data_IF_262765681612
#
_entry.id   IF_262765681612
#
_cell.length_a   1.000
_cell.length_b   1.000
_cell.length_c   1.000
_cell.angle_alpha   90.00
_cell.angle_beta   90.00
_cell.angle_gamma   90.00
#
_symmetry.space_group_name_H-M   'P 1'
#
loop_
_entity.id
_entity.type
_entity.pdbx_description
1 polymer ?
#
# COMPACT_ATOMS: atom_id res chain seq x y z
N UNK A 1 29.62 -42.10 -11.69
CA UNK A 1 28.63 -41.11 -12.19
C UNK A 1 27.23 -40.49 -11.52
N UNK A 2 26.69 -41.45 -10.51
CA UNK A 2 25.52 -41.27 -9.40
C UNK A 2 25.63 -39.98 -8.36
N UNK A 3 26.90 -40.11 -7.76
CA UNK A 3 27.46 -39.22 -6.93
C UNK A 3 27.27 -37.66 -6.88
N UNK A 4 27.83 -37.44 -8.43
CA UNK A 4 27.79 -36.12 -8.95
C UNK A 4 26.09 -35.19 -9.15
N UNK A 5 25.47 -36.09 -9.08
CA UNK A 5 24.15 -35.46 -9.66
C UNK A 5 23.11 -34.99 -8.11
N UNK A 6 23.65 -35.57 -7.01
CA UNK A 6 23.47 -35.25 -5.93
C UNK A 6 23.95 -34.40 -5.06
N UNK A 7 24.46 -33.55 -5.55
CA UNK A 7 25.01 -32.21 -5.18
C UNK A 7 24.92 -31.29 -5.91
N UNK A 8 23.92 -31.16 -6.73
CA UNK A 8 23.61 -30.11 -7.92
C UNK A 8 22.13 -29.40 -7.31
N UNK A 9 21.70 -30.45 -6.60
CA UNK A 9 20.30 -30.00 -6.57
C UNK A 9 19.96 -29.16 -4.55
N UNK A 10 21.50 -29.09 -4.15
CA UNK A 10 21.45 -28.38 -2.99
C UNK A 10 21.85 -26.87 -3.28
N UNK A 11 21.36 -26.34 -4.35
CA UNK A 11 22.14 -24.87 -3.95
C UNK A 11 20.67 -24.17 -5.32
N UNK A 12 19.27 -24.61 -4.74
CA UNK A 12 18.69 -23.76 -4.77
C UNK A 12 18.52 -22.22 -3.73
N UNK A 13 18.98 -21.24 -4.27
CA UNK A 13 19.64 -20.69 -3.89
C UNK A 13 17.93 -19.54 -3.14
N UNK A 14 17.65 -20.18 -1.93
CA UNK A 14 16.45 -19.10 -1.70
C UNK A 14 16.95 -17.30 -1.78
N UNK A 15 16.70 -16.89 -3.23
CA UNK A 15 17.07 -15.12 -3.26
C UNK A 15 15.43 -15.17 -3.10
N UNK A 16 14.71 -15.35 -1.90
CA UNK A 16 13.89 -14.42 -1.50
C UNK A 16 14.19 -12.46 -1.97
N UNK A 17 13.37 -12.21 -2.51
CA UNK A 17 13.53 -10.82 -2.37
C UNK A 17 12.87 -10.32 -1.32
N UNK A 18 14.26 -9.54 -0.35
CA UNK A 18 13.65 -9.61 0.76
C UNK A 18 13.90 -7.81 1.21
N UNK A 19 13.35 -7.15 2.16
CA UNK A 19 13.49 -5.73 1.95
C UNK A 19 14.55 -5.56 2.91
N UNK A 20 15.72 -4.29 2.71
CA UNK A 20 16.53 -4.41 3.77
C UNK A 20 15.71 -4.05 5.23
N UNK A 21 16.28 -4.04 6.10
CA UNK A 21 16.09 -3.56 7.53
C UNK A 21 15.55 -1.77 7.44
N UNK A 22 16.10 -1.09 6.37
CA UNK A 22 16.07 0.25 6.37
C UNK A 22 14.82 0.32 5.58
N UNK A 23 14.89 -0.23 4.91
CA UNK A 23 13.09 -0.41 3.91
C UNK A 23 12.04 -0.85 4.33
N UNK A 24 12.70 -2.19 5.15
CA UNK A 24 11.13 -2.13 6.15
C UNK A 24 10.85 -1.11 7.13
N UNK A 25 11.61 -0.83 7.47
CA UNK A 25 11.52 0.29 9.20
C UNK A 25 10.85 1.18 8.77
N UNK A 26 11.19 2.02 7.49
CA UNK A 26 10.44 2.92 6.47
C UNK A 26 9.27 2.69 5.94
N UNK A 27 8.83 1.39 5.12
CA UNK A 27 7.71 1.18 5.22
C UNK A 27 6.67 0.78 6.42
N UNK A 28 7.34 0.53 7.29
CA UNK A 28 6.30 0.47 8.61
C UNK A 28 6.22 1.84 9.33
N UNK A 29 6.78 2.58 9.18
CA UNK A 29 6.52 3.96 9.31
C UNK A 29 5.43 4.98 8.30
N UNK A 30 5.98 4.75 6.95
CA UNK A 30 5.02 5.51 6.10
C UNK A 30 3.80 4.32 6.13
N UNK A 31 3.86 3.17 6.30
CA UNK A 31 2.17 2.46 6.15
C UNK A 31 1.76 3.00 7.65
N UNK A 32 2.30 3.52 8.31
CA UNK A 32 1.27 3.92 10.06
C UNK A 32 1.18 5.33 9.76
N UNK A 33 1.67 6.20 8.90
CA UNK A 33 1.37 7.12 9.17
C UNK A 33 0.15 7.21 7.92
N UNK A 34 0.22 6.28 7.16
CA UNK A 34 -0.82 6.44 5.72
C UNK A 34 -2.32 6.26 6.51
N UNK A 35 -2.21 5.15 7.20
CA UNK A 35 -3.12 4.89 8.25
C UNK A 35 -4.08 6.13 9.16
N UNK A 36 -3.31 6.60 9.43
CA UNK A 36 -3.43 7.82 10.94
C UNK A 36 -3.95 9.01 9.80
N UNK A 37 -3.17 9.37 8.90
CA UNK A 37 -3.75 10.25 7.73
C UNK A 37 -5.06 10.51 7.44
N UNK A 38 -5.18 8.68 6.26
CA UNK A 38 -6.79 8.58 6.44
C UNK A 38 -7.75 8.65 7.14
N UNK A 39 -7.41 8.02 8.31
CA UNK A 39 -8.55 8.09 9.37
C UNK A 39 -8.86 9.26 10.09
N UNK A 40 -7.97 10.37 9.93
CA UNK A 40 -7.88 11.65 10.36
C UNK A 40 -8.51 12.84 9.46
N UNK A 41 -9.25 11.87 8.03
CA UNK A 41 -9.54 13.11 7.06
C UNK A 41 -8.32 13.79 6.73
N UNK A 42 -7.20 13.93 6.89
CA UNK A 42 -6.02 14.68 6.68
C UNK A 42 -5.85 14.57 4.97
N UNK A 43 -6.24 15.01 4.49
CA UNK A 43 -6.52 15.15 2.73
C UNK A 43 -4.86 15.19 2.12
N UNK A 44 -4.38 16.69 2.51
CA UNK A 44 -3.02 16.74 1.99
C UNK A 44 -2.15 15.87 2.60
N UNK A 45 -1.94 15.38 3.52
CA UNK A 45 -1.05 14.29 3.97
C UNK A 45 -1.09 13.15 3.33
N UNK A 46 -2.93 12.42 3.22
CA UNK A 46 -3.15 11.65 2.36
C UNK A 46 -2.13 11.35 1.08
N UNK A 47 -2.29 12.35 0.05
CA UNK A 47 -2.08 12.66 -1.38
C UNK A 47 -0.49 12.33 -1.27
N UNK A 48 0.29 13.32 0.13
CA UNK A 48 1.64 12.77 0.20
C UNK A 48 2.17 11.24 -0.29
N UNK A 49 1.43 10.86 0.23
CA UNK A 49 1.70 9.18 0.41
C UNK A 49 0.95 8.28 -0.78
N UNK A 50 0.10 9.02 -1.57
CA UNK A 50 -0.58 8.31 -2.91
C UNK A 50 0.50 8.55 -3.84
N UNK A 51 0.01 7.68 -4.50
CA UNK A 51 1.17 7.68 -6.16
C UNK A 51 1.03 8.77 -7.28
N UNK A 52 1.77 9.41 -7.87
CA UNK A 52 1.37 10.41 -8.39
C UNK A 52 0.44 10.48 -9.68
N UNK A 53 0.47 8.69 -10.15
CA UNK A 53 -0.15 8.74 -11.35
C UNK A 53 -1.96 8.72 -10.83
N UNK A 54 -1.98 8.03 -9.96
CA UNK A 54 -3.73 8.20 -9.13
C UNK A 54 -4.32 9.48 -9.04
N UNK A 55 -3.38 10.33 -8.25
CA UNK A 55 -3.86 11.88 -7.87
C UNK A 55 -4.29 12.26 -9.14
N UNK A 56 -2.88 12.36 -10.21
CA UNK A 56 -3.07 12.96 -11.65
C UNK A 56 -4.47 12.55 -12.30
N UNK A 57 -4.51 11.36 -12.20
CA UNK A 57 -5.34 10.78 -13.51
C UNK A 57 -7.03 11.31 -12.47
N UNK A 58 -7.24 10.99 -10.98
CA UNK A 58 -8.46 11.41 -9.99
C UNK A 58 -8.56 13.26 -10.30
N UNK A 59 -7.56 14.04 -10.15
CA UNK A 59 -7.73 15.43 -10.66
C UNK A 59 -8.14 15.98 -12.27
N UNK A 60 -7.64 14.81 -13.26
CA UNK A 60 -8.48 14.81 -14.87
C UNK A 60 -10.06 14.81 -15.00
N UNK A 61 -10.55 13.95 -13.45
CA UNK A 61 -11.95 13.82 -13.81
C UNK A 61 -13.00 15.01 -13.41
N UNK A 62 -11.95 15.60 -12.75
CA UNK A 62 -12.76 17.10 -12.30
C UNK A 62 -12.88 16.93 -10.57
N UNK A 63 -12.93 18.35 -10.14
CA UNK A 63 -13.00 18.67 -8.74
C UNK A 63 -14.15 17.57 -7.69
N UNK A 64 -15.48 17.20 -8.21
CA UNK A 64 -16.21 16.52 -7.22
C UNK A 64 -15.60 15.19 -7.52
N UNK A 65 -15.35 14.52 -8.13
CA UNK A 65 -14.57 12.86 -8.21
C UNK A 65 -13.35 13.39 -7.39
N UNK A 66 -12.35 14.25 -7.39
CA UNK A 66 -11.67 14.12 -6.71
C UNK A 66 -11.39 14.45 -5.54
N UNK A 67 -12.44 15.17 -5.13
CA UNK A 67 -13.10 15.58 -3.59
C UNK A 67 -13.12 14.35 -2.93
N UNK A 68 -14.38 13.52 -3.55
CA UNK A 68 -15.03 12.07 -3.22
C UNK A 68 -13.96 11.11 -2.99
N UNK A 69 -12.53 11.33 -3.97
CA UNK A 69 -11.43 10.13 -4.02
C UNK A 69 -10.78 10.70 -2.42
N UNK A 70 -10.35 12.00 -2.19
CA UNK A 70 -8.79 12.06 -1.36
C UNK A 70 -9.80 12.86 -0.14
N UNK A 71 -11.19 12.83 -0.46
CA UNK A 71 -11.46 13.89 1.14
C UNK A 71 -13.24 12.85 1.51
N UNK A 72 -12.77 11.96 1.67
CA UNK A 72 -14.19 10.93 1.34
C UNK A 72 -14.13 11.12 3.26
N UNK A 73 -13.31 11.03 3.73
CA UNK A 73 -13.34 11.17 5.35
C UNK A 73 -13.37 12.30 6.02
N UNK A 74 -14.14 12.93 6.47
CA UNK A 74 -14.19 14.50 6.88
C UNK A 74 -13.10 14.63 7.80
N UNK A 75 -12.41 15.79 8.15
CA UNK A 75 -11.21 15.89 9.13
C UNK A 75 -11.40 16.00 10.15
N UNK A 76 -11.10 15.05 11.41
CA UNK A 76 -11.61 14.69 13.01
C UNK A 76 -11.50 16.11 13.30
N UNK A 77 -12.67 16.84 14.08
CA UNK A 77 -12.60 18.20 14.64
C UNK A 77 -12.44 17.66 16.08
N UNK A 78 -11.57 18.33 17.11
CA UNK A 78 -11.55 18.08 18.38
C UNK A 78 -12.62 17.74 19.07
N UNK A 79 -13.62 17.64 18.76
CA UNK A 79 -14.72 17.70 19.43
C UNK A 79 -16.21 16.73 18.66
N UNK A 80 -15.94 16.33 17.73
CA UNK A 80 -16.51 14.88 17.31
C UNK A 80 -16.18 13.30 18.45
N UNK A 81 -17.00 12.88 19.08
CA UNK A 81 -16.87 12.00 19.48
C UNK A 81 -17.09 10.96 18.65
N UNK A 82 -16.56 10.17 18.90
CA UNK A 82 -15.82 9.03 17.81
C UNK A 82 -17.26 8.38 17.27
N UNK A 83 -17.57 8.95 15.97
CA UNK A 83 -18.27 8.37 15.25
C UNK A 83 -18.26 6.63 14.90
N UNK A 84 -18.89 5.71 16.20
CA UNK A 84 -18.95 4.37 15.70
C UNK A 84 -19.44 3.76 14.59
N UNK A 85 -20.08 4.62 13.90
CA UNK A 85 -20.53 3.94 12.74
C UNK A 85 -19.37 4.06 11.16
N UNK A 86 -18.53 4.94 11.33
CA UNK A 86 -17.88 5.16 10.34
C UNK A 86 -16.54 3.99 10.17
N UNK A 87 -16.06 3.89 9.04
CA UNK A 87 -15.07 2.53 8.99
C UNK A 87 -13.83 2.83 8.65
N UNK A 88 -12.59 2.28 9.57
CA UNK A 88 -11.73 2.80 9.58
C UNK A 88 -10.53 1.93 9.80
N UNK A 89 -8.99 1.98 9.34
CA UNK A 89 -8.34 0.89 8.18
C UNK A 89 -7.04 1.11 10.17
N UNK A 90 -7.17 0.00 10.28
CA UNK A 90 -6.35 -0.76 11.36
C UNK A 90 -4.79 -1.17 11.35
N UNK A 91 -4.73 -2.19 10.96
CA UNK A 91 -3.74 -3.09 11.43
C UNK A 91 -2.87 -3.56 9.82
N UNK A 92 -1.88 -3.25 9.49
CA UNK A 92 -1.59 -3.65 8.09
C UNK A 92 -0.42 -4.99 8.17
N UNK A 93 -0.74 -5.89 7.16
CA UNK A 93 -0.08 -6.87 7.14
C UNK A 93 0.71 -7.14 5.63
N UNK A 94 1.75 -7.20 5.84
CA UNK A 94 2.41 -7.42 4.74
C UNK A 94 2.14 -8.99 3.88
N UNK A 95 1.75 -9.36 2.86
CA UNK A 95 1.60 -10.47 2.32
C UNK A 95 2.80 -11.31 1.43
N UNK A 96 3.24 -10.31 0.47
CA UNK A 96 3.79 -10.66 -0.31
C UNK A 96 4.76 -9.10 -1.07
N UNK A 97 6.22 -9.47 -1.31
CA UNK A 97 7.08 -8.75 -1.72
C UNK A 97 7.29 -8.93 -2.92
N UNK A 98 7.35 -8.18 -4.07
CA UNK A 98 7.95 -8.38 -5.49
C UNK A 98 9.27 -7.32 -5.35
N UNK A 99 10.20 -7.75 -6.46
CA UNK A 99 11.23 -6.65 -6.88
C UNK A 99 11.64 -6.66 -8.52
N UNK A 100 12.27 -5.90 -9.79
CA UNK A 100 12.83 -6.21 -10.18
C UNK A 100 13.87 -5.05 -10.11
N UNK A 101 14.60 -5.03 -11.38
CA UNK A 101 15.74 -4.00 -11.40
C UNK A 101 15.72 -2.21 -11.24
N UNK A 102 14.02 -1.88 -10.79
CA UNK A 102 14.04 -0.67 -10.68
C UNK A 102 12.86 -0.13 -9.71
N UNK A 103 11.92 -1.24 -9.60
CA UNK A 103 11.00 -0.93 -8.65
C UNK A 103 11.04 -2.36 -7.06
N UNK A 104 10.50 -1.78 -6.09
CA UNK A 104 9.81 -2.84 -4.94
C UNK A 104 8.52 -2.70 -5.00
N UNK A 105 8.33 -3.61 -4.75
CA UNK A 105 6.65 -3.75 -4.36
C UNK A 105 6.19 -4.32 -2.71
N UNK A 106 5.16 -4.06 -2.61
CA UNK A 106 4.84 -4.94 -1.04
C UNK A 106 3.11 -5.18 -1.12
N UNK A 107 2.56 -5.95 -1.05
CA UNK A 107 1.34 -6.17 -1.04
C UNK A 107 1.17 -6.19 0.16
N UNK A 108 0.18 -5.44 0.26
CA UNK A 108 -0.47 -5.48 2.00
C UNK A 108 -1.73 -5.30 1.93
N UNK A 109 -2.55 -6.22 3.38
CA UNK A 109 -3.85 -6.08 3.12
C UNK A 109 -4.01 -5.34 5.09
N UNK A 110 -4.70 -4.27 4.56
CA UNK A 110 -5.21 -2.86 5.92
C UNK A 110 -6.29 -4.12 6.62
N UNK A 111 -6.69 -4.41 7.74
CA UNK A 111 -7.95 -4.48 8.61
C UNK A 111 -8.82 -3.43 8.80
N UNK A 112 -10.24 -3.49 8.46
CA UNK A 112 -11.16 -2.80 8.67
C UNK A 112 -11.40 -2.87 10.14
N UNK A 113 -12.02 -1.81 10.74
CA UNK A 113 -12.87 -1.76 11.89
C UNK A 113 -13.51 -0.56 12.09
N UNK A 114 -15.07 -1.27 12.93
CA UNK A 114 -16.34 -0.32 13.10
C UNK A 114 -16.15 -0.34 14.51
N UNK A 115 -16.30 1.07 15.21
CA UNK A 115 -16.86 0.94 16.28
C UNK A 115 -15.25 0.46 17.28
N UNK A 116 -15.61 -0.48 17.95
CA UNK A 116 -14.13 -1.21 18.65
C UNK A 116 -13.60 -2.35 18.00
N UNK A 117 -14.97 -2.96 16.95
CA UNK A 117 -14.69 -4.16 16.10
C UNK A 117 -14.56 -4.43 14.93
N UNK A 118 -13.09 -5.56 14.76
CA UNK A 118 -12.97 -5.61 13.62
C UNK A 118 -13.77 -6.08 12.65
N UNK A 119 -14.22 -5.76 11.64
CA UNK A 119 -15.32 -6.10 10.62
C UNK A 119 -14.21 -7.19 9.70
N UNK A 120 -15.10 -8.25 8.75
CA UNK A 120 -14.89 -8.96 8.19
C UNK A 120 -14.71 -8.15 6.32
N UNK A 121 -13.77 -7.69 6.28
CA UNK A 121 -13.33 -6.97 5.29
C UNK A 121 -12.11 -6.04 5.52
N UNK A 122 -11.33 -6.57 4.33
CA UNK A 122 -9.90 -5.42 4.51
C UNK A 122 -9.73 -5.20 2.85
N UNK A 123 -9.05 -4.16 3.08
CA UNK A 123 -8.64 -3.39 1.99
C UNK A 123 -7.02 -3.89 1.59
N UNK A 124 -7.02 -3.93 0.31
CA UNK A 124 -5.41 -4.50 0.02
C UNK A 124 -4.77 -3.18 -1.04
N UNK A 125 -3.86 -2.83 -0.75
CA UNK A 125 -2.92 -1.94 -1.08
C UNK A 125 -1.47 -2.39 -1.00
N UNK A 126 -1.04 -2.04 -2.40
CA UNK A 126 0.12 -1.72 -2.79
C UNK A 126 1.04 -0.81 -2.36
N UNK A 127 2.26 -1.20 -2.11
CA UNK A 127 3.59 0.12 -1.48
C UNK A 127 4.36 -0.17 -2.38
N UNK A 128 4.67 0.98 -2.75
CA UNK A 128 5.84 1.03 -4.33
C UNK A 128 6.91 1.88 -3.70
N UNK A 129 8.13 1.38 -4.08
CA UNK A 129 9.44 2.29 -4.05
C UNK A 129 10.21 1.52 -5.27
N UNK A 130 10.80 2.84 -5.21
CA UNK A 130 12.51 2.60 -6.15
C UNK A 130 13.33 1.77 -5.24
N UNK A 131 13.98 0.31 -6.26
CA UNK A 131 15.13 -0.44 -5.59
C UNK A 131 16.05 0.09 -4.55
N UNK A 132 16.15 0.94 -4.76
CA UNK A 132 17.23 1.77 -3.83
C UNK A 132 16.45 3.40 -2.79
N UNK A 133 15.39 3.62 -3.02
CA UNK A 133 14.74 4.32 -2.51
C UNK A 133 14.39 3.82 -0.88
N UNK A 134 13.73 4.95 -0.36
CA UNK A 134 13.56 4.63 1.11
C UNK A 134 11.62 5.11 1.09
N UNK A 135 11.26 6.05 0.27
CA UNK A 135 10.41 6.37 0.22
C UNK A 135 9.26 5.80 -0.39
N UNK A 136 7.92 5.49 0.37
CA UNK A 136 6.99 4.07 -0.03
C UNK A 136 5.75 5.05 -0.39
N UNK A 137 4.91 4.46 -1.76
CA UNK A 137 3.88 5.66 -2.11
C UNK A 137 3.28 4.36 -2.08
N UNK A 138 1.46 4.51 -2.15
CA UNK A 138 1.10 3.82 -1.95
C UNK A 138 -0.39 3.83 -3.01
N UNK A 139 -1.26 2.28 -3.24
CA UNK A 139 -1.69 2.49 -4.52
C UNK A 139 -2.85 1.37 -3.55
N UNK A 140 -4.60 1.72 -3.82
CA UNK A 140 -5.29 0.86 -3.15
C UNK A 140 -5.58 -0.03 -4.83
N UNK A 141 -5.92 -1.31 -4.74
CA UNK A 141 -6.44 -2.19 -5.10
C UNK A 141 -6.73 -1.90 -6.27
N UNK A 142 -8.28 -1.01 -6.33
CA UNK A 142 -9.24 -0.82 -7.20
C UNK A 142 -8.44 0.44 -8.47
N UNK A 143 -7.00 1.22 -7.68
CA UNK A 143 -6.11 1.70 -8.44
C UNK A 143 -5.13 1.28 -9.60
N UNK A 144 -4.70 0.64 -8.59
CA UNK A 144 -3.57 -0.31 -9.30
C UNK A 144 -3.40 -1.09 -10.15
N UNK A 145 -4.45 -1.76 -10.44
CA UNK A 145 -5.15 -2.68 -11.47
C UNK A 145 -6.21 -1.99 -12.61
N UNK A 146 -6.38 -0.68 -12.64
CA UNK A 146 -7.04 0.42 -13.07
C UNK A 146 -6.16 0.52 -14.58
N UNK A 147 -7.26 0.82 -15.90
CA UNK A 147 -6.32 1.17 -17.25
C UNK A 147 -5.58 2.26 -17.13
N UNK A 148 -5.59 3.20 -16.48
CA UNK A 148 -4.73 4.44 -16.50
C UNK A 148 -3.78 4.26 -15.43
N UNK A 149 -3.44 3.53 -14.74
CA UNK A 149 -2.09 2.68 -13.85
C UNK A 149 -1.54 2.08 -14.87
N UNK A 150 0.00 2.11 -15.01
CA UNK A 150 0.51 1.77 -16.15
C UNK A 150 1.06 0.35 -16.08
N UNK A 151 0.85 -0.79 -17.05
CA UNK A 151 1.24 -2.27 -16.81
C UNK A 151 2.87 -2.14 -16.49
N UNK A 152 3.95 -1.83 -16.76
CA UNK A 152 5.08 -1.70 -16.82
C UNK A 152 5.63 -1.38 -15.11
N UNK A 153 4.90 -0.76 -14.47
CA UNK A 153 4.68 -0.32 -13.07
C UNK A 153 4.21 -1.26 -12.12
N UNK A 154 3.37 -2.48 -12.43
CA UNK A 154 3.47 -3.80 -12.01
C UNK A 154 3.46 -4.51 -11.89
N UNK A 155 3.73 -4.99 -10.54
CA UNK A 155 5.26 -6.33 -10.80
C UNK A 155 3.90 -7.48 -9.71
N UNK A 156 2.53 -7.05 -9.54
CA UNK A 156 1.50 -7.94 -9.27
C UNK A 156 0.44 -7.90 -10.35
N UNK A 157 0.10 -9.12 -10.82
CA UNK A 157 -0.85 -9.80 -11.50
C UNK A 157 -2.37 -9.72 -11.06
N UNK A 158 -3.21 -9.43 -11.77
CA UNK A 158 -4.48 -9.82 -11.30
C UNK A 158 -5.24 -11.60 -11.23
#
# INVERSE_FOLDING_TARGET
MKLILSLLILFVIFTGCDLSTEQETQLNKDLSNLIIVRNNGDALSYLNYTHPIVVKYYKSLGDSIYKKRFQSVSPKSSREYLDTSAVYWTNAYQKEIKSDDSLIQVKVQITLAKGYDEIDSSNTIYAVSKKNGSNWLFIESQDYFSDYFPEDLRLFQK
#
